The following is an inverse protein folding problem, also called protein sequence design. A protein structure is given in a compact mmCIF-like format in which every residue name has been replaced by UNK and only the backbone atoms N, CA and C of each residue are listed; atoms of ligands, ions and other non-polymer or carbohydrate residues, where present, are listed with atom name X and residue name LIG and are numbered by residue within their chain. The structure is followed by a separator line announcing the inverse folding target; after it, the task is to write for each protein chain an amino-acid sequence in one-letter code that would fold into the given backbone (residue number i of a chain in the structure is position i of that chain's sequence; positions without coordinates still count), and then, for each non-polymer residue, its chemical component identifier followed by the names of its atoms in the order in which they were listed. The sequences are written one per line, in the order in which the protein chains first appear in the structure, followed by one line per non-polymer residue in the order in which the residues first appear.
data_IF_577135650168
#
_entry.id   IF_577135650168
#
_cell.length_a   1.000
_cell.length_b   1.000
_cell.length_c   1.000
_cell.angle_alpha   90.00
_cell.angle_beta   90.00
_cell.angle_gamma   90.00
#
_symmetry.space_group_name_H-M   'P 1'
#
loop_
_entity.id
_entity.type
_entity.pdbx_description
1 polymer ?
#
# COMPACT_ATOMS: atom_id res chain seq x y z
N UNK A 1 45.86 38.87 -18.17
CA UNK A 1 45.08 40.29 -17.82
C UNK A 1 44.42 39.39 -16.63
N UNK A 2 44.76 39.20 -15.66
CA UNK A 2 45.56 39.44 -14.45
C UNK A 2 44.00 40.09 -13.17
N UNK A 3 44.70 38.70 -12.54
CA UNK A 3 45.29 38.79 -11.51
C UNK A 3 45.16 39.50 -10.09
N UNK A 4 44.80 39.13 -8.95
CA UNK A 4 44.69 39.45 -7.82
C UNK A 4 45.61 40.82 -7.17
N UNK A 5 45.19 41.55 -6.46
CA UNK A 5 45.38 41.84 -4.96
C UNK A 5 44.66 42.47 -3.74
N UNK A 6 44.42 41.58 -2.41
CA UNK A 6 45.18 42.05 -1.14
C UNK A 6 44.74 43.31 -0.80
N UNK A 7 44.23 43.94 0.52
CA UNK A 7 44.38 43.16 2.01
C UNK A 7 43.82 44.14 3.11
N UNK A 8 43.79 42.89 3.89
CA UNK A 8 43.66 42.95 5.39
C UNK A 8 42.97 44.61 6.06
N UNK A 9 42.81 44.63 6.81
CA UNK A 9 42.14 44.23 8.37
C UNK A 9 42.01 45.23 9.12
N UNK A 10 41.43 44.23 10.41
CA UNK A 10 40.87 45.20 11.85
C UNK A 10 40.04 45.63 12.53
N UNK A 11 39.28 44.50 12.85
CA UNK A 11 38.97 44.94 14.28
C UNK A 11 38.54 46.04 15.00
N UNK A 12 37.36 45.60 16.11
CA UNK A 12 37.30 46.50 17.12
C UNK A 12 37.04 47.53 17.30
N UNK A 13 35.43 47.26 18.29
CA UNK A 13 34.92 48.22 19.38
C UNK A 13 34.03 49.18 19.31
N UNK A 14 32.97 48.87 19.88
CA UNK A 14 32.03 49.66 20.69
C UNK A 14 32.09 51.24 20.11
N UNK A 15 30.69 51.35 19.97
CA UNK A 15 29.81 52.19 20.36
C UNK A 15 30.04 53.71 20.95
N UNK A 16 29.91 54.80 20.65
CA UNK A 16 29.01 55.97 21.11
C UNK A 16 28.42 56.84 19.74
N UNK A 17 26.91 56.99 20.56
CA UNK A 17 26.24 58.29 19.64
C UNK A 17 26.68 59.28 18.79
N UNK A 18 26.18 59.38 17.79
CA UNK A 18 25.41 60.13 16.91
C UNK A 18 24.11 60.59 16.23
N UNK A 19 23.02 59.59 16.26
CA UNK A 19 21.62 59.87 15.77
C UNK A 19 20.53 59.88 16.12
N UNK A 20 19.95 60.55 17.27
CA UNK A 20 18.77 61.08 17.71
C UNK A 20 17.71 61.28 16.90
N UNK A 21 17.88 61.90 15.09
CA UNK A 21 17.39 62.52 14.53
C UNK A 21 17.06 61.59 12.79
N UNK A 22 18.30 61.33 12.92
CA UNK A 22 18.19 60.05 11.29
C UNK A 22 16.82 58.96 12.13
N UNK A 23 17.09 58.29 13.15
CA UNK A 23 16.10 57.29 13.43
C UNK A 23 14.60 57.51 13.78
N UNK A 24 14.39 58.98 14.31
CA UNK A 24 13.12 59.10 14.38
C UNK A 24 12.22 59.57 13.41
N UNK A 25 12.93 59.83 12.28
CA UNK A 25 12.62 60.37 10.70
C UNK A 25 12.60 59.24 9.86
N UNK A 26 13.39 58.43 10.10
CA UNK A 26 13.05 56.65 9.57
C UNK A 26 11.66 56.31 9.96
N UNK A 27 11.82 56.25 11.60
CA UNK A 27 10.23 55.78 12.03
C UNK A 27 9.24 56.51 11.75
N UNK A 28 9.20 57.69 11.41
CA UNK A 28 8.38 58.90 10.72
C UNK A 28 7.64 58.81 9.52
N UNK A 29 8.63 58.49 8.92
CA UNK A 29 8.24 58.36 7.13
C UNK A 29 7.62 56.77 7.28
N UNK A 30 7.94 55.38 8.22
CA UNK A 30 7.52 53.74 8.16
C UNK A 30 6.20 54.31 8.42
N UNK A 31 6.04 54.89 9.66
CA UNK A 31 4.22 55.32 10.43
C UNK A 31 3.50 56.25 8.95
N UNK A 32 4.26 57.11 8.47
CA UNK A 32 3.39 57.45 7.18
C UNK A 32 2.95 56.83 6.21
N UNK A 33 4.58 56.18 6.03
CA UNK A 33 3.97 54.75 4.79
C UNK A 33 3.20 53.79 4.82
N UNK A 34 3.16 52.68 5.92
CA UNK A 34 1.87 52.51 6.78
C UNK A 34 0.49 52.79 6.84
N UNK A 35 0.18 54.33 6.90
CA UNK A 35 -0.92 54.87 7.69
C UNK A 35 -1.34 55.07 5.69
N UNK A 36 -0.52 55.55 5.17
CA UNK A 36 -0.70 55.78 3.71
C UNK A 36 -1.16 54.60 2.73
N UNK A 37 -0.77 53.14 3.10
CA UNK A 37 -0.25 52.28 2.28
C UNK A 37 -2.21 51.52 2.76
N UNK A 38 -2.11 51.60 3.61
CA UNK A 38 -3.50 51.18 5.01
C UNK A 38 -4.56 52.37 4.14
N UNK A 39 -4.46 53.86 4.15
CA UNK A 39 -5.78 54.27 3.21
C UNK A 39 -5.52 53.82 1.74
N UNK A 40 -4.66 53.58 1.43
CA UNK A 40 -4.64 53.08 -0.27
C UNK A 40 -5.41 51.79 -0.45
N UNK A 41 -4.75 50.79 0.20
CA UNK A 41 -5.97 49.58 0.28
C UNK A 41 -7.09 49.68 0.60
N UNK A 42 -7.96 50.69 1.43
CA UNK A 42 -9.29 51.05 2.05
C UNK A 42 -9.76 51.47 0.42
N UNK A 43 -8.42 53.11 0.02
CA UNK A 43 -9.11 53.51 -1.19
C UNK A 43 -9.86 52.23 -2.47
N UNK A 44 -8.63 51.27 -2.32
CA UNK A 44 -8.61 50.84 -3.90
C UNK A 44 -10.07 49.15 -3.76
N UNK A 45 -9.98 48.71 -2.21
CA UNK A 45 -10.85 48.00 -1.78
C UNK A 45 -12.77 48.93 -2.41
N UNK A 46 -12.73 50.31 -1.64
CA UNK A 46 -13.94 50.55 -1.68
C UNK A 46 -14.14 51.28 -3.30
N UNK A 47 -13.39 51.51 -4.32
CA UNK A 47 -13.83 51.50 -5.73
C UNK A 47 -14.46 50.32 -6.25
N UNK A 48 -13.48 48.93 -5.73
CA UNK A 48 -14.45 48.20 -6.73
C UNK A 48 -15.66 47.89 -5.61
N UNK A 49 -15.91 47.88 -4.65
CA UNK A 49 -17.03 47.99 -4.06
C UNK A 49 -17.88 49.29 -4.33
N UNK A 50 -17.63 50.48 -4.84
CA UNK A 50 -18.63 51.54 -5.39
C UNK A 50 -18.93 51.49 -7.02
N UNK A 51 -18.37 50.53 -7.63
CA UNK A 51 -18.20 50.55 -8.54
C UNK A 51 -19.37 49.04 -9.21
N UNK A 52 -19.34 48.03 -8.02
CA UNK A 52 -20.15 47.42 -7.79
C UNK A 52 -22.07 48.34 -7.25
N UNK A 53 -21.55 49.19 -6.49
CA UNK A 53 -22.69 49.64 -6.87
C UNK A 53 -23.35 49.91 -7.23
N UNK A 54 -22.68 50.68 -8.84
CA UNK A 54 -23.21 51.46 -9.55
C UNK A 54 -24.11 50.93 -10.14
N UNK A 55 -23.18 49.37 -10.29
CA UNK A 55 -24.55 48.17 -11.22
C UNK A 55 -25.43 47.65 -10.77
N UNK A 56 -25.20 47.96 -9.38
CA UNK A 56 -26.72 47.16 -8.49
C UNK A 56 -28.04 47.56 -8.81
N UNK A 57 -27.79 48.86 -9.09
CA UNK A 57 -29.47 49.34 -9.34
C UNK A 57 -29.73 49.13 -10.74
N UNK A 58 -29.06 49.05 -11.85
CA UNK A 58 -29.28 48.36 -13.28
C UNK A 58 -29.76 46.56 -12.94
N UNK A 59 -28.50 46.06 -12.16
CA UNK A 59 -29.32 44.77 -12.41
C UNK A 59 -30.66 44.41 -11.16
N UNK A 60 -30.53 45.29 -10.06
CA UNK A 60 -31.85 45.39 -9.51
C UNK A 60 -33.13 45.76 -10.07
N UNK A 61 -32.99 46.47 -11.32
CA UNK A 61 -34.38 46.99 -11.93
C UNK A 61 -34.13 45.55 -13.42
N UNK A 62 -33.86 45.56 -13.69
CA UNK A 62 -33.72 44.50 -14.85
C UNK A 62 -34.11 42.94 -14.00
N UNK A 63 -33.58 42.81 -12.88
CA UNK A 63 -33.99 41.57 -12.00
C UNK A 63 -35.62 41.80 -11.80
N UNK A 64 -36.11 43.52 -11.25
CA UNK A 64 -37.23 43.56 -10.76
C UNK A 64 -38.37 43.66 -12.09
N UNK A 65 -37.87 43.56 -13.93
CA UNK A 65 -38.99 43.91 -14.50
C UNK A 65 -39.28 42.01 -14.64
N UNK A 66 -38.27 41.49 -14.64
CA UNK A 66 -37.95 39.80 -14.84
C UNK A 66 -39.38 39.51 -13.80
N UNK A 67 -39.15 40.38 -12.67
CA UNK A 67 -39.55 39.85 -11.53
C UNK A 67 -41.07 39.76 -11.58
N UNK A 68 -41.65 41.27 -11.79
CA UNK A 68 -42.72 41.43 -11.83
C UNK A 68 -43.69 41.22 -13.43
N UNK A 69 -42.70 40.58 -14.31
CA UNK A 69 -43.40 39.32 -15.17
C UNK A 69 -43.87 38.19 -15.13
N UNK A 70 -42.72 37.67 -14.15
CA UNK A 70 -43.21 36.51 -13.65
C UNK A 70 -43.87 36.17 -12.75
N UNK A 71 -44.30 37.49 -11.98
CA UNK A 71 -45.66 37.50 -10.70
C UNK A 71 -46.33 37.39 -11.54
N UNK A 72 -46.59 38.30 -12.55
CA UNK A 72 -47.95 38.75 -13.30
C UNK A 72 -48.03 37.13 -13.70
N UNK A 73 -47.49 36.54 -14.67
CA UNK A 73 -47.77 35.40 -15.07
C UNK A 73 -48.16 33.89 -13.93
N UNK A 74 -47.51 34.35 -12.62
CA UNK A 74 -48.48 33.33 -11.82
C UNK A 74 -49.42 33.56 -11.13
N UNK A 75 -49.55 35.01 -11.30
CA UNK A 75 -51.01 35.13 -10.56
C UNK A 75 -51.98 35.18 -12.03
N UNK A 76 -51.55 35.08 -13.36
CA UNK A 76 -52.58 35.10 -14.28
C UNK A 76 -52.79 33.12 -14.07
N UNK A 77 -51.68 32.29 -13.95
CA UNK A 77 -51.83 31.01 -13.84
C UNK A 77 -52.38 30.29 -12.59
N UNK A 78 -52.54 31.24 -11.80
CA UNK A 78 -53.28 30.93 -10.63
C UNK A 78 -54.61 31.31 -10.50
N UNK A 79 -55.14 31.98 -11.23
CA UNK A 79 -56.47 33.01 -11.48
C UNK A 79 -56.55 31.61 -12.48
N UNK A 80 -56.35 31.21 -13.63
CA UNK A 80 -56.63 29.75 -14.18
C UNK A 80 -56.77 28.38 -13.57
N UNK A 81 -55.59 28.58 -12.75
CA UNK A 81 -55.66 27.22 -11.73
C UNK A 81 -57.17 27.34 -10.62
N UNK A 82 -57.59 28.15 -10.61
CA UNK A 82 -58.39 28.80 -9.86
C UNK A 82 -60.06 28.37 -10.18
N UNK A 83 -59.97 27.74 -11.86
CA UNK A 83 -61.01 27.12 -12.83
C UNK A 83 -61.03 25.57 -12.83
N UNK A 84 -59.38 25.31 -12.34
CA UNK A 84 -59.34 23.86 -12.04
C UNK A 84 -58.33 23.19 -10.80
N UNK A 85 -59.29 23.30 -9.94
CA UNK A 85 -58.55 23.29 -8.23
C UNK A 85 -57.59 21.92 -7.90
N UNK A 86 -58.38 20.75 -8.38
CA UNK A 86 -57.37 19.61 -8.29
C UNK A 86 -55.72 20.20 -8.76
N UNK A 87 -55.29 20.55 -9.95
CA UNK A 87 -54.64 20.68 -10.77
C UNK A 87 -53.03 22.11 -10.04
N UNK A 88 -53.93 23.04 -9.78
CA UNK A 88 -53.57 24.26 -8.87
C UNK A 88 -53.11 23.85 -7.50
N UNK A 89 -53.97 22.72 -6.88
CA UNK A 89 -53.82 22.26 -5.33
C UNK A 89 -51.90 21.49 -5.42
N UNK A 90 -51.71 20.46 -6.78
CA UNK A 90 -50.41 20.07 -6.96
C UNK A 90 -49.11 20.81 -7.20
N UNK A 91 -49.81 22.00 -7.85
CA UNK A 91 -48.68 22.92 -8.06
C UNK A 91 -48.26 23.62 -7.02
N UNK A 92 -49.03 24.23 -6.23
CA UNK A 92 -49.08 24.91 -4.92
C UNK A 92 -48.31 24.03 -3.89
N UNK A 93 -48.32 22.42 -3.89
CA UNK A 93 -47.82 21.80 -2.96
C UNK A 93 -46.63 21.28 -3.47
N UNK A 94 -46.48 21.63 -4.74
CA UNK A 94 -44.69 21.43 -5.07
C UNK A 94 -44.00 22.72 -4.63
N UNK A 95 -44.62 23.74 -5.09
CA UNK A 95 -43.80 24.96 -4.84
C UNK A 95 -43.64 25.55 -3.35
N UNK A 96 -44.37 25.25 -2.83
CA UNK A 96 -44.62 24.78 -1.21
C UNK A 96 -43.35 24.00 -0.87
N UNK A 97 -42.85 22.98 -1.21
CA UNK A 97 -41.56 21.84 -0.77
C UNK A 97 -40.95 22.94 -1.28
N UNK A 98 -40.78 23.19 -2.68
CA UNK A 98 -39.28 23.99 -2.86
C UNK A 98 -39.20 25.25 -2.55
N UNK A 99 -40.13 25.86 -1.88
CA UNK A 99 -39.60 27.72 -0.78
C UNK A 99 -39.20 27.37 0.24
N UNK A 100 -39.44 25.61 0.59
CA UNK A 100 -39.11 25.44 2.10
C UNK A 100 -37.33 25.16 2.19
N UNK A 101 -37.31 25.74 3.62
CA UNK A 101 -35.77 26.01 4.08
C UNK A 101 -34.67 24.78 4.01
N UNK A 102 -35.71 23.69 4.25
CA UNK A 102 -35.00 22.14 4.45
C UNK A 102 -34.95 21.60 3.36
N UNK A 103 -35.73 21.01 2.33
CA UNK A 103 -35.89 20.84 0.97
C UNK A 103 -34.65 21.55 0.72
N UNK A 104 -34.74 23.02 -0.12
CA UNK A 104 -33.85 23.73 -0.54
C UNK A 104 -32.26 23.23 -0.49
N UNK A 105 -32.07 23.31 1.19
CA UNK A 105 -30.84 22.89 1.70
C UNK A 105 -30.49 21.34 1.02
N UNK A 106 -31.38 20.74 1.31
CA UNK A 106 -31.29 18.91 1.14
C UNK A 106 -30.30 18.80 -0.37
N UNK A 107 -31.80 19.99 -1.20
CA UNK A 107 -30.92 19.79 -2.85
C UNK A 107 -29.50 20.28 -3.19
N UNK A 108 -29.38 21.66 -2.12
CA UNK A 108 -28.35 22.09 -2.85
C UNK A 108 -26.66 21.57 -2.29
N UNK A 109 -27.29 20.78 -1.09
CA UNK A 109 -26.09 19.62 0.04
C UNK A 109 -26.03 18.71 -1.27
N UNK A 110 -27.15 18.30 -1.60
CA UNK A 110 -26.93 16.79 -2.77
C UNK A 110 -26.18 17.08 -4.11
N UNK A 111 -26.93 18.07 -4.99
CA UNK A 111 -26.89 18.54 -6.33
C UNK A 111 -25.33 19.28 -6.30
N UNK A 112 -25.03 20.33 -5.74
CA UNK A 112 -23.81 21.20 -5.83
C UNK A 112 -22.46 20.66 -6.08
N UNK A 113 -22.78 19.64 -4.54
CA UNK A 113 -21.06 18.86 -4.56
C UNK A 113 -20.48 18.02 -5.62
N UNK A 114 -21.57 17.32 -6.55
CA UNK A 114 -21.04 16.96 -7.64
C UNK A 114 -20.64 17.37 -9.21
N UNK A 115 -20.60 18.94 -8.59
CA UNK A 115 -19.87 20.03 -9.92
C UNK A 115 -18.53 20.36 -9.58
N UNK A 116 -17.59 19.59 -8.96
CA UNK A 116 -16.55 19.87 -8.32
C UNK A 116 -16.06 19.60 -10.10
N UNK A 117 -15.61 20.71 -10.48
CA UNK A 117 -14.64 21.00 -11.79
C UNK A 117 -13.60 20.20 -12.05
N UNK A 118 -14.05 19.88 -13.58
CA UNK A 118 -13.33 18.78 -14.49
C UNK A 118 -11.74 18.30 -13.62
N UNK A 119 -11.15 19.74 -13.58
CA UNK A 119 -9.82 19.69 -13.62
C UNK A 119 -9.41 18.81 -12.53
N UNK A 120 -10.10 19.24 -11.26
CA UNK A 120 -9.92 18.67 -10.22
C UNK A 120 -9.88 17.00 -10.15
N UNK A 121 -10.74 16.39 -10.82
CA UNK A 121 -11.06 14.89 -11.29
C UNK A 121 -9.13 14.53 -11.95
N UNK A 122 -8.92 15.19 -13.06
CA UNK A 122 -7.95 14.77 -14.07
C UNK A 122 -6.67 14.96 -12.87
N UNK A 123 -6.79 15.95 -12.19
CA UNK A 123 -5.70 15.98 -11.18
C UNK A 123 -5.07 14.73 -10.33
N UNK A 124 -6.98 14.31 -10.03
CA UNK A 124 -6.76 12.99 -9.00
C UNK A 124 -6.20 12.21 -9.67
N UNK A 125 -6.90 11.83 -10.61
CA UNK A 125 -6.65 11.20 -11.74
C UNK A 125 -5.38 10.58 -11.83
N UNK A 126 -4.37 11.45 -12.56
CA UNK A 126 -2.99 11.57 -12.56
C UNK A 126 -2.16 11.29 -11.37
N UNK A 127 -2.47 11.88 -10.21
CA UNK A 127 -1.41 11.32 -9.06
C UNK A 127 -1.99 9.93 -8.87
N UNK A 128 -2.99 9.12 -8.80
CA UNK A 128 -3.41 8.19 -8.49
C UNK A 128 -2.30 7.26 -9.23
N UNK A 129 -2.75 7.04 -10.75
CA UNK A 129 -2.04 7.13 -11.88
C UNK A 129 -0.28 7.04 -12.10
N UNK A 130 0.24 7.92 -11.38
CA UNK A 130 1.72 8.00 -11.04
C UNK A 130 1.78 7.17 -9.57
N UNK A 131 1.20 7.28 -8.77
CA UNK A 131 1.61 6.46 -7.18
C UNK A 131 1.37 4.69 -7.80
N UNK A 132 -0.01 4.35 -8.64
CA UNK A 132 0.07 3.00 -9.22
C UNK A 132 1.58 2.55 -9.59
N UNK A 133 1.87 3.64 -10.33
CA UNK A 133 3.16 2.89 -11.65
C UNK A 133 3.93 3.64 -10.73
N UNK A 134 4.34 4.09 -9.76
CA UNK A 134 5.39 3.90 -8.54
C UNK A 134 5.72 2.52 -7.94
N UNK A 135 4.32 2.33 -7.67
CA UNK A 135 3.70 0.63 -6.81
C UNK A 135 4.24 -0.54 -7.61
N UNK A 136 4.03 -0.38 -9.14
CA UNK A 136 4.33 -1.43 -9.69
C UNK A 136 5.78 -1.65 -10.13
N UNK A 137 6.18 -0.54 -10.53
CA UNK A 137 7.90 -0.61 -10.52
C UNK A 137 8.73 -1.08 -9.52
N UNK A 138 8.52 -0.72 -7.83
CA UNK A 138 8.66 -1.44 -6.49
C UNK A 138 8.47 -3.00 -6.65
N UNK A 139 6.95 -3.36 -6.97
CA UNK A 139 6.29 -4.47 -7.34
C UNK A 139 7.69 -5.39 -7.92
N UNK A 140 7.68 -4.77 -9.14
CA UNK A 140 8.70 -5.87 -9.96
C UNK A 140 9.92 -6.19 -9.74
N UNK A 141 10.32 -4.80 -9.10
CA UNK A 141 11.98 -5.52 -8.75
C UNK A 141 11.85 -6.32 -7.29
N UNK A 142 10.60 -6.29 -6.06
CA UNK A 142 10.67 -7.44 -5.34
C UNK A 142 10.11 -8.92 -6.03
N UNK A 143 9.49 -8.68 -6.78
CA UNK A 143 9.52 -9.93 -8.00
C UNK A 143 10.87 -10.61 -8.42
N UNK A 144 11.35 -9.67 -9.68
CA UNK A 144 12.59 -10.44 -9.17
C UNK A 144 13.33 -10.60 -8.70
N UNK A 145 13.81 -10.34 -7.61
CA UNK A 145 14.76 -10.75 -6.12
C UNK A 145 14.02 -11.70 -5.99
N UNK A 146 12.83 -12.25 -5.22
CA UNK A 146 12.09 -13.21 -5.28
C UNK A 146 12.28 -14.94 -5.87
N UNK A 147 11.71 -14.37 -7.35
CA UNK A 147 12.21 -15.82 -8.11
C UNK A 147 13.89 -15.82 -8.13
N UNK A 148 14.31 -15.09 -8.41
CA UNK A 148 15.90 -15.34 -8.23
C UNK A 148 16.36 -16.27 -6.86
N UNK A 149 15.78 -15.45 -5.79
CA UNK A 149 16.01 -16.79 -4.44
C UNK A 149 15.00 -17.65 -4.98
N UNK A 150 14.10 -18.01 -5.24
CA UNK A 150 13.60 -19.37 -5.79
C UNK A 150 14.32 -20.28 -6.70
N UNK A 151 14.70 -19.44 -7.52
CA UNK A 151 15.59 -20.76 -8.45
C UNK A 151 16.69 -21.01 -8.13
N UNK A 152 17.64 -20.16 -7.41
CA UNK A 152 18.71 -20.54 -6.65
C UNK A 152 18.43 -21.52 -5.36
N UNK A 153 16.90 -21.84 -4.91
CA UNK A 153 16.85 -22.18 -3.86
C UNK A 153 16.57 -23.82 -4.86
N UNK A 154 15.67 -24.10 -5.81
CA UNK A 154 15.58 -24.88 -6.42
C UNK A 154 16.85 -25.26 -7.26
N UNK A 155 17.63 -24.80 -7.47
CA UNK A 155 19.25 -25.35 -7.91
C UNK A 155 19.31 -26.23 -7.04
N UNK A 156 19.60 -25.55 -5.39
CA UNK A 156 20.23 -26.40 -4.23
C UNK A 156 19.68 -27.41 -4.03
N UNK A 157 18.16 -27.66 -4.49
CA UNK A 157 17.74 -28.63 -3.40
C UNK A 157 17.73 -29.93 -4.73
N UNK A 158 17.55 -29.68 -5.89
CA UNK A 158 17.38 -30.29 -7.17
C UNK A 158 19.06 -31.24 -6.84
N UNK A 159 20.27 -30.34 -6.23
CA UNK A 159 21.70 -30.92 -6.37
C UNK A 159 21.34 -32.08 -4.79
N UNK A 160 20.84 -31.07 -3.72
CA UNK A 160 20.69 -32.19 -2.50
C UNK A 160 20.25 -33.31 -2.62
N UNK A 161 19.03 -33.19 -3.81
CA UNK A 161 18.49 -34.61 -3.81
C UNK A 161 19.20 -35.58 -4.81
N UNK A 162 19.94 -35.20 -5.66
CA UNK A 162 21.20 -36.24 -6.43
C UNK A 162 22.16 -36.28 -5.30
N UNK A 163 22.45 -35.55 -4.60
CA UNK A 163 23.80 -36.25 -3.40
C UNK A 163 23.05 -37.44 -2.47
N UNK A 164 22.22 -36.79 -1.67
CA UNK A 164 21.13 -37.90 -0.77
C UNK A 164 20.68 -39.09 -1.79
N UNK A 165 20.21 -39.09 -2.92
CA UNK A 165 20.16 -40.42 -3.72
C UNK A 165 21.00 -41.18 -3.98
N UNK A 166 22.37 -40.03 -4.31
CA UNK A 166 23.22 -41.39 -4.43
C UNK A 166 24.57 -41.46 -2.85
N UNK A 167 24.27 -40.95 -2.33
CA UNK A 167 24.51 -41.77 -0.69
C UNK A 167 23.64 -42.72 -0.38
N UNK A 168 22.35 -42.77 -0.63
CA UNK A 168 21.29 -43.66 -0.78
C UNK A 168 21.68 -45.22 -1.36
N UNK A 169 22.07 -44.76 -2.39
CA UNK A 169 22.62 -46.10 -3.31
C UNK A 169 23.90 -47.05 -2.61
N UNK A 170 24.95 -46.10 -1.89
CA UNK A 170 25.96 -46.49 -1.52
C UNK A 170 25.86 -47.03 0.16
N UNK A 171 24.48 -46.95 0.28
CA UNK A 171 24.41 -47.32 1.93
C UNK A 171 23.32 -48.77 1.49
N UNK A 172 22.64 -48.86 0.57
CA UNK A 172 21.86 -49.88 0.20
C UNK A 172 22.83 -51.08 -0.51
N UNK A 173 24.57 -50.48 -1.42
CA UNK A 173 25.02 -51.28 -1.70
C UNK A 173 25.90 -51.88 -0.53
N UNK A 174 26.47 -51.50 0.67
CA UNK A 174 26.86 -51.76 2.00
C UNK A 174 26.00 -52.53 2.69
N UNK A 175 24.69 -52.26 2.52
CA UNK A 175 23.68 -53.31 3.54
C UNK A 175 23.60 -54.39 2.87
N UNK A 176 23.44 -54.42 1.24
CA UNK A 176 23.25 -55.97 0.57
C UNK A 176 24.78 -56.54 0.67
N UNK A 177 26.27 -56.44 0.86
CA UNK A 177 27.17 -56.42 1.21
C UNK A 177 27.72 -57.37 2.41
N UNK A 178 26.82 -56.34 3.35
CA UNK A 178 26.60 -56.75 4.73
C UNK A 178 26.08 -58.20 5.30
N UNK A 179 24.66 -57.89 4.07
CA UNK A 179 23.75 -59.18 4.21
C UNK A 179 24.58 -60.56 4.07
N UNK A 180 25.20 -59.73 2.68
CA UNK A 180 25.92 -61.38 2.27
C UNK A 180 26.84 -62.08 3.15
N UNK A 181 27.52 -61.07 4.10
CA UNK A 181 28.38 -61.01 5.13
C UNK A 181 27.93 -61.95 6.50
N UNK A 182 26.90 -61.47 7.00
CA UNK A 182 26.07 -61.94 8.13
C UNK A 182 25.48 -63.25 7.48
N UNK A 183 24.94 -63.85 6.31
CA UNK A 183 24.33 -64.85 6.13
C UNK A 183 25.74 -66.04 6.14
N UNK A 184 26.73 -65.61 5.28
CA UNK A 184 27.83 -66.59 5.84
C UNK A 184 28.33 -66.67 7.11
N UNK A 185 28.60 -65.83 8.12
CA UNK A 185 28.62 -65.91 9.25
C UNK A 185 27.50 -66.71 10.51
N UNK A 186 26.63 -66.60 9.86
CA UNK A 186 25.26 -67.21 10.54
C UNK A 186 25.44 -68.44 10.21
N UNK A 187 25.35 -68.84 8.81
CA UNK A 187 26.32 -70.27 8.29
C UNK A 187 26.92 -71.05 9.08
N UNK A 188 28.27 -70.44 9.11
CA UNK A 188 29.49 -70.75 10.02
C UNK A 188 29.04 -70.99 11.33
N UNK A 189 28.32 -70.11 12.11
CA UNK A 189 27.95 -70.01 13.38
C UNK A 189 26.43 -70.96 13.83
N UNK A 190 26.16 -71.81 12.58
CA UNK A 190 25.36 -73.08 12.70
C UNK A 190 26.38 -74.22 12.66
N UNK A 191 27.71 -74.44 11.81
CA UNK A 191 28.16 -75.26 11.99
C UNK A 191 29.30 -75.92 12.97
N UNK A 192 29.27 -74.38 13.88
CA UNK A 192 29.71 -74.61 14.64
C UNK A 192 29.07 -74.57 16.13
N UNK A 193 27.66 -75.14 15.96
CA UNK A 193 26.77 -75.50 16.87
C UNK A 193 27.10 -77.10 16.82
N UNK A 194 27.68 -77.61 15.86
CA UNK A 194 27.55 -79.08 15.82
C UNK A 194 28.51 -79.39 16.55
N UNK A 195 29.75 -78.47 16.58
CA UNK A 195 31.24 -79.31 17.61
C UNK A 195 31.40 -78.06 18.92
N UNK A 196 31.51 -78.94 20.33
CA UNK A 196 30.93 -78.00 21.37
C UNK A 196 32.72 -77.61 21.32
N UNK A 197 33.51 -77.08 21.20
CA UNK A 197 34.47 -76.37 21.44
C UNK A 197 34.76 -75.19 22.88
N UNK A 198 35.55 -75.22 23.48
CA UNK A 198 36.13 -73.77 24.27
C UNK A 198 35.81 -72.41 23.66
N UNK A 199 36.84 -72.46 22.31
CA UNK A 199 36.78 -71.40 21.63
C UNK A 199 35.96 -70.69 21.12
N UNK A 200 34.26 -71.99 20.55
CA UNK A 200 33.49 -71.43 19.44
C UNK A 200 32.67 -70.52 20.79
N UNK A 201 32.81 -71.13 22.04
CA UNK A 201 31.57 -70.13 22.91
C UNK A 201 32.09 -68.83 23.35
N UNK A 202 33.68 -68.36 23.09
CA UNK A 202 34.12 -66.98 22.88
C UNK A 202 33.48 -66.44 21.88
N UNK A 203 33.94 -66.97 20.61
CA UNK A 203 33.23 -66.50 18.93
C UNK A 203 31.94 -65.83 19.02
N UNK A 204 31.02 -66.96 19.55
CA UNK A 204 29.63 -66.42 19.94
C UNK A 204 29.32 -65.09 20.85
N UNK A 205 30.25 -64.79 21.96
CA UNK A 205 29.83 -63.91 22.89
C UNK A 205 30.33 -62.21 21.89
N UNK A 206 31.05 -62.34 21.42
CA UNK A 206 31.78 -60.95 20.03
C UNK A 206 30.87 -60.77 19.10
N UNK A 207 30.39 -62.12 18.54
CA UNK A 207 29.12 -61.79 17.18
C UNK A 207 28.05 -61.37 17.92
N UNK A 208 27.78 -61.63 19.02
CA UNK A 208 26.55 -61.00 20.12
C UNK A 208 26.79 -59.94 20.26
N UNK A 209 28.18 -59.28 20.61
CA UNK A 209 27.99 -57.89 20.86
C UNK A 209 28.46 -56.88 19.84
N UNK A 210 29.11 -56.87 18.79
CA UNK A 210 29.05 -56.57 17.58
C UNK A 210 27.86 -56.13 16.74
N UNK A 211 26.74 -57.21 16.68
CA UNK A 211 25.20 -57.18 16.73
C UNK A 211 24.49 -56.11 17.16
N UNK A 212 24.58 -56.53 18.37
CA UNK A 212 24.09 -54.87 19.62
C UNK A 212 24.72 -53.60 19.08
N UNK A 213 25.63 -53.97 18.95
CA UNK A 213 26.72 -52.52 18.56
C UNK A 213 26.16 -51.61 17.20
N UNK A 214 25.49 -52.86 16.45
CA UNK A 214 25.27 -52.60 15.04
C UNK A 214 23.34 -52.09 15.38
N UNK A 215 22.88 -52.50 15.68
CA UNK A 215 21.48 -52.62 15.90
C UNK A 215 21.11 -50.84 17.02
N UNK A 216 22.28 -50.84 17.72
CA UNK A 216 21.58 -49.50 18.36
C UNK A 216 22.42 -48.02 17.44
N UNK A 217 23.11 -48.31 16.48
CA UNK A 217 23.49 -47.07 16.21
C UNK A 217 22.85 -46.80 15.09
N UNK A 218 21.94 -48.02 14.34
CA UNK A 218 21.05 -47.71 13.36
C UNK A 218 19.56 -47.21 13.68
N UNK A 219 19.54 -47.58 14.95
CA UNK A 219 18.05 -47.27 16.11
C UNK A 219 18.32 -45.58 15.84
N UNK A 220 19.19 -45.23 16.56
CA UNK A 220 19.73 -44.01 16.79
C UNK A 220 19.08 -42.73 15.77
N UNK A 221 19.86 -43.40 14.37
CA UNK A 221 19.75 -42.51 13.18
C UNK A 221 18.26 -42.34 13.22
N UNK A 222 17.72 -43.79 12.93
CA UNK A 222 16.33 -43.69 11.99
C UNK A 222 15.44 -43.29 13.49
N UNK A 223 15.88 -42.60 14.79
CA UNK A 223 15.33 -41.63 15.61
C UNK A 223 15.04 -40.21 15.95
N UNK A 224 15.78 -39.76 15.17
CA UNK A 224 16.41 -38.56 14.67
C UNK A 224 15.98 -38.31 13.44
N UNK A 225 15.61 -39.11 12.50
CA UNK A 225 15.21 -39.09 10.92
C UNK A 225 13.71 -38.81 11.47
N UNK A 226 13.31 -39.92 11.90
CA UNK A 226 11.99 -39.92 12.10
C UNK A 226 11.33 -38.76 13.07
N UNK A 227 12.12 -38.04 14.36
CA UNK A 227 11.44 -37.18 14.55
C UNK A 227 11.80 -35.42 14.28
N UNK A 228 12.81 -35.00 13.38
CA UNK A 228 12.86 -34.39 12.70
C UNK A 228 12.45 -33.70 11.42
N UNK A 229 12.32 -34.85 10.29
CA UNK A 229 11.51 -34.61 9.24
C UNK A 229 9.85 -34.44 9.32
N UNK A 230 9.09 -34.08 10.17
CA UNK A 230 7.87 -34.43 9.97
C UNK A 230 7.64 -32.48 10.88
N UNK A 231 8.32 -32.19 11.26
CA UNK A 231 8.15 -30.68 11.93
C UNK A 231 8.52 -29.54 10.62
N UNK A 232 9.47 -30.01 9.93
CA UNK A 232 9.17 -29.25 8.30
C UNK A 232 8.46 -29.10 7.21
N UNK A 233 7.39 -30.33 7.58
CA UNK A 233 6.36 -30.80 6.40
C UNK A 233 5.15 -29.91 6.63
N UNK A 234 4.99 -29.85 8.23
CA UNK A 234 3.75 -29.41 8.26
C UNK A 234 4.07 -27.52 8.43
N UNK A 235 5.39 -27.16 8.51
CA UNK A 235 5.62 -25.51 8.50
C UNK A 235 5.38 -25.61 6.86
N UNK A 236 6.14 -26.51 6.23
CA UNK A 236 5.87 -25.89 4.71
C UNK A 236 4.45 -26.26 3.85
N UNK A 237 3.79 -26.79 4.52
CA UNK A 237 2.22 -26.93 4.16
C UNK A 237 1.30 -25.47 4.45
N UNK A 238 1.48 -25.45 5.71
CA UNK A 238 1.08 -24.38 6.03
C UNK A 238 1.10 -22.73 5.66
N UNK A 239 3.03 -22.61 4.85
CA UNK A 239 3.40 -21.50 4.00
C UNK A 239 2.32 -21.06 3.00
N UNK A 240 2.83 -22.76 2.18
CA UNK A 240 1.66 -23.19 0.62
C UNK A 240 0.80 -23.03 0.93
N UNK A 241 -0.18 -22.85 2.28
CA UNK A 241 -1.58 -22.78 1.84
C UNK A 241 -2.21 -21.04 2.02
N UNK A 242 -1.11 -20.18 2.77
CA UNK A 242 -0.97 -19.17 2.79
C UNK A 242 -1.21 -18.31 1.84
N UNK A 243 -0.15 -18.91 0.87
CA UNK A 243 0.35 -18.37 -0.42
C UNK A 243 -0.66 -18.78 -1.36
N UNK A 244 -1.25 -19.81 -1.78
CA UNK A 244 -2.24 -20.46 -2.53
C UNK A 244 -3.93 -19.23 -2.59
N UNK A 245 -4.10 -18.91 -0.93
CA UNK A 245 -5.21 -18.00 -0.24
C UNK A 245 -5.22 -16.84 -0.92
N UNK A 246 -3.75 -16.05 -0.69
CA UNK A 246 -3.31 -15.20 -0.99
C UNK A 246 -3.44 -15.00 -2.84
N UNK A 247 -3.03 -15.81 -3.66
CA UNK A 247 -2.75 -16.13 -5.07
C UNK A 247 -4.70 -16.09 -5.61
N UNK A 248 -5.56 -16.63 -5.00
CA UNK A 248 -6.65 -16.74 -5.19
C UNK A 248 -7.56 -15.59 -5.34
N UNK A 249 -6.90 -14.84 -4.00
CA UNK A 249 -7.99 -13.25 -3.85
C UNK A 249 -7.84 -12.81 -4.51
N UNK A 250 -6.51 -12.69 -5.09
CA UNK A 250 -5.51 -11.71 -6.25
C UNK A 250 -6.29 -11.98 -7.70
N UNK A 251 -6.35 -13.36 -8.03
CA UNK A 251 -7.26 -13.85 -9.08
C UNK A 251 -8.41 -13.16 -9.14
N UNK A 252 -9.30 -13.35 -8.27
CA UNK A 252 -10.88 -12.86 -8.07
C UNK A 252 -10.95 -11.32 -8.28
N UNK A 253 -9.72 -10.40 -7.78
CA UNK A 253 -9.52 -8.66 -8.00
C UNK A 253 -9.43 -8.51 -9.58
N UNK A 254 -8.27 -9.37 -10.09
CA UNK A 254 -7.93 -9.32 -11.81
C UNK A 254 -9.00 -9.85 -12.27
N UNK A 255 -9.99 -10.58 -12.39
CA UNK A 255 -10.87 -11.14 -12.75
C UNK A 255 -12.26 -10.25 -13.17
N UNK A 256 -12.32 -9.21 -11.46
CA UNK A 256 -12.85 -8.18 -11.57
C UNK A 256 -12.83 -6.90 -12.04
N UNK A 257 -11.63 -6.87 -12.18
CA UNK A 257 -11.25 -5.48 -13.10
C UNK A 257 -11.19 -5.49 -14.38
N UNK A 258 -11.21 -6.93 -15.12
CA UNK A 258 -11.10 -7.37 -16.51
C UNK A 258 -12.44 -7.08 -16.83
N UNK A 259 -13.60 -7.00 -15.90
CA UNK A 259 -14.96 -6.93 -16.30
C UNK A 259 -15.80 -6.02 -16.43
N UNK A 260 -14.66 -5.02 -15.62
CA UNK A 260 -14.93 -3.07 -15.76
C UNK A 260 -14.52 -3.16 -17.13
N UNK A 261 -14.01 -3.76 -18.15
CA UNK A 261 -13.25 -3.33 -19.59
C UNK A 261 -11.76 -2.95 -19.41
N UNK A 262 -11.57 -2.61 -18.42
CA UNK A 262 -10.01 -2.30 -18.66
C UNK A 262 -9.07 -3.43 -18.95
N UNK A 263 -8.33 -3.70 -20.05
CA UNK A 263 -7.25 -4.56 -20.43
C UNK A 263 -6.29 -4.31 -19.45
N UNK A 264 -5.74 -5.54 -19.02
CA UNK A 264 -4.69 -5.88 -17.95
C UNK A 264 -3.60 -6.05 -18.86
#
# INVERSE_FOLDING_TARGET
MEKADSSSSSDGDASSEAAPSSLVSIAENLQRSAIQSARNVQHSSSTHFRAFQDFLPEAVSQYRTYEDAFFNKVKDGLLTAKEYPALGAGLAISAALLAMRAPRRFLFRHTFGRFQSEETRYARTEKNVKDLNLSLDLLRKESVKLLQRTALAEKEMKYGHTELVGAGTQFQQLAKSAYKVETRAADLLDKLRYIPSRESLALRAEARQLFLCVSLKFSNVHFLLFFSLPQTRDQVASMASTLNRQRSALNKRIVKINELGVPV
#
